data_IF_485949903880
#
_entry.id   IF_485949903880
#
_cell.length_a   1.000
_cell.length_b   1.000
_cell.length_c   1.000
_cell.angle_alpha   90.00
_cell.angle_beta   90.00
_cell.angle_gamma   90.00
#
_symmetry.space_group_name_H-M   'P 1'
#
loop_
_entity.id
_entity.type
_entity.pdbx_description
1 polymer ?
#
# COMPACT_ATOMS: atom_id res chain seq x y z
N UNK A 1 -30.89 3.65 -2.98
CA UNK A 1 -29.86 2.66 -3.29
C UNK A 1 -28.23 3.14 -2.57
N UNK A 2 -28.38 2.07 -1.62
CA UNK A 2 -26.78 2.54 -0.75
C UNK A 2 -25.55 2.83 -1.90
N UNK A 3 -24.71 3.95 -1.77
CA UNK A 3 -23.66 3.97 -2.32
C UNK A 3 -22.86 3.18 -2.05
N UNK A 4 -21.97 2.50 -2.73
CA UNK A 4 -20.37 1.46 -2.39
C UNK A 4 -19.43 2.89 -1.44
N UNK A 5 -19.19 1.82 -0.57
CA UNK A 5 -18.06 3.27 0.30
C UNK A 5 -16.84 1.94 0.09
N UNK A 6 -15.36 2.37 -0.05
CA UNK A 6 -14.36 2.11 0.20
C UNK A 6 -13.83 2.60 1.09
N UNK A 7 -12.64 1.48 1.33
CA UNK A 7 -11.19 1.69 2.34
C UNK A 7 -10.01 1.95 1.45
N UNK A 8 -8.91 2.71 2.47
CA UNK A 8 -8.09 2.90 1.24
C UNK A 8 -6.99 2.50 2.30
N UNK A 9 -5.48 2.27 1.66
CA UNK A 9 -4.59 1.77 1.89
C UNK A 9 -3.56 2.76 0.75
N UNK A 10 -2.45 3.09 1.93
CA UNK A 10 -1.04 4.19 1.33
C UNK A 10 0.09 3.17 1.54
N UNK A 11 0.46 3.20 0.49
CA UNK A 11 2.16 2.04 0.41
C UNK A 11 2.79 3.34 0.13
N UNK A 12 4.08 3.59 1.05
CA UNK A 12 5.33 4.14 0.25
C UNK A 12 6.18 3.00 -0.35
N UNK A 13 6.61 3.32 -1.93
CA UNK A 13 7.74 2.33 -2.35
C UNK A 13 8.43 2.97 -2.85
N UNK A 14 10.22 2.53 -2.82
CA UNK A 14 10.91 2.96 -3.18
C UNK A 14 11.85 2.62 -4.20
N UNK A 15 12.36 3.50 -4.51
CA UNK A 15 13.54 2.62 -5.88
C UNK A 15 14.66 1.36 -5.52
N UNK A 16 15.04 1.35 -3.94
CA UNK A 16 15.42 0.79 -3.94
C UNK A 16 15.06 -1.56 -3.92
N UNK A 17 13.61 -1.12 -3.91
CA UNK A 17 13.21 -2.26 -3.30
C UNK A 17 12.03 -2.80 -2.44
N UNK A 18 11.71 -1.30 -1.87
CA UNK A 18 11.25 -1.60 -1.03
C UNK A 18 10.10 -0.65 -0.68
N UNK A 19 9.05 -1.44 0.34
CA UNK A 19 7.66 -1.18 0.21
C UNK A 19 7.23 -1.27 1.55
N UNK A 20 6.89 -0.36 2.42
CA UNK A 20 6.46 0.15 3.30
C UNK A 20 5.04 0.78 3.31
N UNK A 21 4.47 0.04 4.50
CA UNK A 21 2.44 0.35 4.54
C UNK A 21 2.48 0.13 5.87
N UNK A 22 2.42 1.31 6.43
CA UNK A 22 1.96 1.85 7.90
C UNK A 22 2.88 0.37 9.03
N UNK A 23 4.39 1.30 8.49
CA UNK A 23 5.16 0.58 9.44
C UNK A 23 5.74 -0.96 9.19
N UNK A 24 5.35 -1.32 7.87
CA UNK A 24 5.28 -2.96 7.49
C UNK A 24 6.11 -2.91 6.36
N UNK A 25 7.76 -3.23 6.48
CA UNK A 25 7.60 -3.54 5.56
C UNK A 25 8.23 -4.87 4.51
N UNK A 26 8.09 -4.70 3.34
CA UNK A 26 8.50 -5.92 2.23
C UNK A 26 9.63 -5.13 1.59
N UNK A 27 10.60 -6.50 1.59
CA UNK A 27 11.82 -6.20 0.80
C UNK A 27 12.30 -6.91 -0.15
N UNK A 28 12.68 -6.39 -1.70
CA UNK A 28 13.15 -7.20 -2.75
C UNK A 28 13.94 -8.24 -2.15
N UNK A 29 13.93 -9.40 -3.00
CA UNK A 29 14.92 -10.44 -2.74
C UNK A 29 15.99 -10.41 -3.06
N UNK A 30 17.31 -11.02 -2.56
CA UNK A 30 18.28 -11.55 -3.74
C UNK A 30 18.28 -12.08 -4.85
N UNK A 31 18.80 -11.19 -5.86
CA UNK A 31 18.51 -11.72 -7.09
C UNK A 31 16.98 -11.64 -7.67
N UNK A 32 16.15 -10.95 -6.98
CA UNK A 32 14.67 -10.79 -7.57
C UNK A 32 15.06 -9.44 -8.49
N UNK A 33 14.26 -9.30 -9.33
CA UNK A 33 13.92 -8.62 -10.30
C UNK A 33 13.14 -7.48 -10.29
N UNK A 34 13.54 -6.25 -10.11
CA UNK A 34 12.72 -5.61 -9.46
C UNK A 34 10.99 -5.75 -10.57
N UNK A 35 10.93 -5.53 -11.61
CA UNK A 35 8.92 -6.31 -12.10
C UNK A 35 8.82 -7.30 -11.82
N UNK A 36 9.45 -8.23 -11.03
CA UNK A 36 8.60 -9.05 -10.28
C UNK A 36 8.67 -8.68 -8.99
N UNK A 37 9.46 -8.15 -8.32
CA UNK A 37 9.10 -7.62 -6.87
C UNK A 37 7.74 -6.65 -7.26
N UNK A 38 7.57 -5.99 -8.11
CA UNK A 38 6.39 -5.50 -7.99
C UNK A 38 5.47 -5.86 -8.09
N UNK A 39 5.30 -7.06 -8.70
CA UNK A 39 4.21 -8.11 -9.17
C UNK A 39 3.75 -9.06 -7.82
N UNK A 40 4.71 -9.35 -7.29
CA UNK A 40 4.56 -9.94 -5.91
C UNK A 40 3.82 -8.77 -4.84
N UNK A 41 4.59 -7.97 -4.64
CA UNK A 41 3.89 -6.95 -3.76
C UNK A 41 2.29 -6.57 -4.12
N UNK A 42 1.93 -6.22 -5.28
CA UNK A 42 0.75 -5.96 -5.73
C UNK A 42 -0.39 -7.01 -5.60
N UNK A 43 0.47 -8.50 -6.33
CA UNK A 43 -0.48 -9.72 -6.24
C UNK A 43 -0.62 -9.88 -4.65
N UNK A 44 0.57 -9.56 -3.24
CA UNK A 44 0.11 -9.96 -2.08
C UNK A 44 -1.21 -8.81 -1.69
N UNK A 45 -1.62 -7.65 -1.91
CA UNK A 45 -2.92 -6.48 -1.84
C UNK A 45 -3.71 -7.33 -2.83
N UNK A 46 -3.55 -7.34 -3.95
CA UNK A 46 -4.75 -7.91 -4.54
C UNK A 46 -5.31 -8.85 -4.06
N UNK A 47 -5.09 -10.18 -3.30
CA UNK A 47 -4.93 -11.48 -2.91
C UNK A 47 -5.97 -10.84 -1.56
N UNK A 48 -6.24 -10.07 -0.98
CA UNK A 48 -6.68 -9.28 -0.08
C UNK A 48 -7.65 -8.08 -0.11
N UNK A 49 -8.14 -8.34 -1.63
CA UNK A 49 -9.11 -7.43 -2.32
C UNK A 49 -8.81 -5.75 -2.42
N UNK A 50 -7.06 -5.18 -2.40
CA UNK A 50 -6.83 -3.95 -2.79
C UNK A 50 -6.77 -4.06 -4.48
N UNK A 51 -7.27 -3.12 -4.80
CA UNK A 51 -6.54 -2.38 -6.08
C UNK A 51 -6.38 -1.27 -6.28
N UNK A 52 -5.07 -1.42 -7.17
CA UNK A 52 -4.08 -0.09 -7.26
C UNK A 52 -5.12 1.00 -7.90
N UNK A 53 -5.31 2.38 -7.50
CA UNK A 53 -5.98 3.29 -7.74
C UNK A 53 -5.55 4.35 -8.24
N UNK A 54 -4.23 4.67 -7.85
CA UNK A 54 -3.33 5.83 -8.52
C UNK A 54 -2.01 5.58 -7.45
N UNK A 55 -1.20 7.03 -8.21
CA UNK A 55 0.39 6.31 -7.93
C UNK A 55 0.39 8.05 -7.57
N UNK A 56 1.55 8.07 -7.01
CA UNK A 56 1.80 10.18 -6.49
C UNK A 56 3.19 10.12 -6.74
N UNK A 57 4.23 10.69 -7.22
CA UNK A 57 5.40 10.19 -7.07
C UNK A 57 5.87 11.08 -5.88
N UNK A 58 7.14 10.46 -5.41
CA UNK A 58 7.68 11.33 -4.92
C UNK A 58 8.87 11.72 -4.99
N UNK A 59 9.92 12.60 -4.11
CA UNK A 59 10.99 12.64 -4.65
C UNK A 59 12.06 11.58 -5.13
N UNK A 60 13.20 11.46 -5.30
CA UNK A 60 14.22 10.13 -5.73
C UNK A 60 13.52 9.37 -5.74
N UNK A 61 12.68 8.90 -7.12
CA UNK A 61 11.90 7.85 -7.50
C UNK A 61 11.46 6.94 -6.35
N UNK A 62 11.11 7.65 -5.49
CA UNK A 62 9.90 6.84 -4.43
C UNK A 62 8.65 7.31 -4.96
N UNK A 63 7.61 6.63 -4.36
CA UNK A 63 6.13 6.86 -5.31
C UNK A 63 5.37 6.64 -3.96
N UNK A 64 4.01 7.50 -3.12
CA UNK A 64 2.92 6.91 -2.99
C UNK A 64 2.12 5.55 -4.23
N UNK A 65 1.74 4.77 -3.49
CA UNK A 65 0.55 3.75 -4.16
C UNK A 65 -0.56 3.76 -3.58
N UNK A 66 -1.84 4.07 -3.89
CA UNK A 66 -2.71 4.30 -3.49
C UNK A 66 -4.05 2.97 -3.60
N UNK A 67 -3.95 2.60 -3.05
CA UNK A 67 -5.36 1.06 -2.90
C UNK A 67 -6.71 1.86 -2.56
N UNK A 68 -7.26 0.85 -3.32
CA UNK A 68 -9.05 0.63 -2.12
C UNK A 68 -9.41 -0.67 -2.80
N UNK A 69 -10.33 -0.53 -1.77
CA UNK A 69 -10.90 -2.03 -1.63
C UNK A 69 -12.74 -1.80 -1.16
N UNK A 70 -13.95 -2.29 -1.89
CA UNK A 70 -14.93 -2.16 -1.41
C UNK A 70 -15.57 -2.58 0.04
N UNK A 71 -16.10 -1.82 0.44
CA UNK A 71 -16.53 -2.26 1.96
C UNK A 71 -17.94 -2.83 2.01
N UNK A 72 -18.24 -4.06 2.48
CA UNK A 72 -19.44 -4.93 2.79
C UNK A 72 -20.49 -3.76 3.49
N UNK A 73 -21.96 -4.00 3.20
CA UNK A 73 -22.67 -3.18 4.03
C UNK A 73 -22.45 -3.08 5.26
N UNK A 74 -22.42 -2.61 6.32
CA UNK A 74 -22.13 -1.97 7.31
C UNK A 74 -20.70 -2.30 7.70
N UNK A 75 -20.47 -2.55 7.31
CA UNK A 75 -18.66 -3.04 7.68
C UNK A 75 -17.95 -1.36 7.75
N UNK A 76 -17.42 -2.34 8.93
CA UNK A 76 -15.69 -0.68 8.43
C UNK A 76 -14.74 -0.69 8.17
N UNK A 77 -14.43 0.52 8.05
CA UNK A 77 -12.67 0.25 7.59
C UNK A 77 -11.94 -0.12 8.61
N UNK A 78 -11.17 -0.81 8.16
CA UNK A 78 -9.82 -1.16 9.07
C UNK A 78 -9.29 0.09 9.89
N UNK A 79 -9.02 0.58 11.62
CA UNK A 79 -8.20 1.46 11.48
C UNK A 79 -6.94 1.74 11.77
N UNK A 80 -6.87 2.75 11.89
CA UNK A 80 -5.44 2.87 10.83
C UNK A 80 -4.71 2.86 12.46
N UNK A 81 -3.23 2.32 12.50
CA UNK A 81 -2.35 2.43 13.73
C UNK A 81 -1.50 3.57 13.58
N UNK A 82 -2.33 4.12 14.65
CA UNK A 82 -1.38 5.52 15.17
C UNK A 82 -0.42 6.36 15.21
N UNK A 83 0.12 7.24 15.05
CA UNK A 83 1.15 7.60 14.31
C UNK A 83 2.10 8.26 15.95
N UNK A 84 3.03 7.28 15.98
CA UNK A 84 4.01 7.78 17.22
C UNK A 84 5.08 8.99 17.00
N UNK A 85 4.57 9.98 18.01
CA UNK A 85 5.83 11.33 17.82
C UNK A 85 6.66 10.99 17.61
N UNK A 86 7.66 9.58 17.88
CA UNK A 86 8.94 9.64 17.78
C UNK A 86 9.39 9.13 16.84
N UNK A 87 8.55 8.72 15.91
CA UNK A 87 8.89 7.90 14.14
C UNK A 87 7.91 9.02 13.00
N UNK A 88 8.88 9.08 12.27
CA UNK A 88 8.42 9.93 11.57
C UNK A 88 7.95 8.76 10.69
N UNK A 89 6.85 9.28 9.68
CA UNK A 89 6.34 8.11 8.41
C UNK A 89 6.79 8.60 7.47
N UNK A 90 7.28 7.64 6.77
CA UNK A 90 8.08 7.19 5.49
C UNK A 90 7.36 7.90 4.12
#
# INVERSE_FOLDING_TARGET
>A
MANTRYEYKVAYVDFRGRVSVEGEETLIKDGERMTAFGRRYLNALGAQGWELVGIQPQHMGAAFHVFRRPLAEGQQAEPTKPIQPTQPEV
#
